data_IF_645180696254
#
_entry.id   IF_645180696254
#
_cell.length_a   1.000
_cell.length_b   1.000
_cell.length_c   1.000
_cell.angle_alpha   90.00
_cell.angle_beta   90.00
_cell.angle_gamma   90.00
#
_symmetry.space_group_name_H-M   'P 1'
#
loop_
_entity.id
_entity.type
_entity.pdbx_description
1 polymer ?
#
# COMPACT_ATOMS: atom_id res chain seq x y z
N UNK A 1 9.96 40.28 -5.32
CA UNK A 1 10.06 39.34 -4.66
C UNK A 1 9.18 38.12 -5.49
N UNK A 2 9.91 37.06 -5.95
CA UNK A 2 9.19 35.86 -6.55
C UNK A 2 9.00 34.89 -5.34
N UNK A 3 7.30 34.97 -5.37
CA UNK A 3 6.47 33.47 -5.06
C UNK A 3 7.16 32.33 -5.01
N UNK A 4 7.73 31.46 -4.85
CA UNK A 4 8.41 30.06 -5.02
C UNK A 4 7.16 29.37 -4.94
N UNK A 5 6.80 29.37 -6.24
CA UNK A 5 5.14 28.30 -6.38
C UNK A 5 5.90 26.91 -6.06
N UNK A 6 5.10 26.26 -4.61
CA UNK A 6 5.26 24.96 -4.54
C UNK A 6 4.59 24.12 -5.70
N UNK A 7 5.60 22.97 -6.18
CA UNK A 7 5.15 22.58 -7.19
C UNK A 7 4.22 21.86 -7.28
N UNK A 8 3.28 21.31 -7.99
CA UNK A 8 1.90 20.08 -7.88
C UNK A 8 2.53 19.02 -7.06
N UNK A 9 3.44 18.40 -7.55
CA UNK A 9 4.10 17.31 -7.16
C UNK A 9 4.42 17.21 -5.40
N UNK A 10 5.19 18.77 -5.08
CA UNK A 10 5.20 18.88 -3.56
C UNK A 10 3.92 18.72 -3.15
N UNK A 11 3.16 19.72 -3.28
CA UNK A 11 1.61 19.35 -2.67
C UNK A 11 1.00 17.90 -2.82
N UNK A 12 0.94 17.11 -3.76
CA UNK A 12 0.68 15.77 -3.89
C UNK A 12 1.13 15.08 -2.91
N UNK A 13 2.85 15.19 -2.80
CA UNK A 13 3.45 14.44 -1.56
C UNK A 13 3.25 14.90 -0.57
N UNK A 14 3.00 16.38 0.30
CA UNK A 14 2.49 16.40 1.50
C UNK A 14 0.85 16.02 1.52
N UNK A 15 0.12 15.91 0.51
CA UNK A 15 -1.23 15.14 0.80
C UNK A 15 -1.30 14.00 0.75
N UNK A 16 -0.30 13.14 0.15
CA UNK A 16 -0.67 11.80 0.42
C UNK A 16 0.18 11.67 1.53
N UNK A 17 1.01 12.40 2.40
CA UNK A 17 2.03 12.05 3.67
C UNK A 17 0.97 12.06 5.09
N UNK A 18 0.12 13.69 4.80
CA UNK A 18 -1.09 13.53 5.65
C UNK A 18 -1.67 12.47 5.90
N UNK A 19 -2.62 11.94 4.68
CA UNK A 19 -3.42 11.16 4.40
C UNK A 19 -2.88 10.18 5.45
N UNK A 20 -1.51 9.67 4.84
CA UNK A 20 -0.83 8.58 5.31
C UNK A 20 -0.54 8.48 7.14
N UNK A 21 -0.13 9.79 7.59
CA UNK A 21 -0.38 9.76 9.13
C UNK A 21 -1.72 10.07 9.64
N UNK A 22 -2.53 10.83 9.44
CA UNK A 22 -3.83 10.85 9.90
C UNK A 22 -4.56 9.62 9.75
N UNK A 23 -4.64 8.34 8.80
CA UNK A 23 -5.41 6.86 9.00
C UNK A 23 -4.56 6.18 9.87
N UNK A 24 -3.14 6.36 9.67
CA UNK A 24 -2.30 5.45 10.75
C UNK A 24 -2.30 5.99 11.92
N UNK A 25 -2.28 6.89 12.31
CA UNK A 25 -2.50 7.86 13.63
C UNK A 25 -4.02 7.27 14.22
N UNK A 26 -5.37 7.68 13.45
CA UNK A 26 -6.75 7.33 13.45
C UNK A 26 -6.70 5.26 14.24
N UNK A 27 -6.03 4.72 13.57
CA UNK A 27 -6.01 2.96 13.48
C UNK A 27 -4.87 2.72 14.95
N UNK A 28 -3.73 3.70 14.92
CA UNK A 28 -3.11 3.57 16.11
C UNK A 28 -3.83 3.77 17.54
N UNK A 29 -4.73 4.96 17.49
CA UNK A 29 -5.46 5.21 19.00
C UNK A 29 -6.79 5.06 18.93
N UNK A 30 -7.49 4.45 17.68
CA UNK A 30 -8.99 3.82 18.19
C UNK A 30 -9.01 2.55 18.74
N UNK A 31 -7.80 1.92 18.57
CA UNK A 31 -8.07 0.41 19.08
C UNK A 31 -9.34 -0.84 18.18
N UNK A 32 -10.19 -0.20 17.93
CA UNK A 32 -11.38 -0.45 18.02
C UNK A 32 -11.70 -1.75 17.66
N UNK A 33 -10.47 -2.16 17.53
CA UNK A 33 -10.83 -3.95 16.45
C UNK A 33 -10.04 -5.07 17.80
N UNK A 34 -9.50 -4.35 18.69
CA UNK A 34 -8.81 -5.56 19.77
C UNK A 34 -10.28 -5.69 20.68
N UNK A 35 -10.26 -7.25 20.72
CA UNK A 35 -11.35 -7.64 21.65
C UNK A 35 -12.66 -7.67 21.09
N UNK A 36 -12.87 -7.25 19.77
CA UNK A 36 -13.98 -7.08 19.14
C UNK A 36 -14.54 -8.65 19.10
N UNK A 37 -13.91 -9.50 19.22
CA UNK A 37 -14.66 -11.32 18.90
C UNK A 37 -14.37 -11.69 20.06
N UNK A 38 -14.45 -11.49 21.43
CA UNK A 38 -14.39 -11.92 22.46
C UNK A 38 -15.42 -12.78 23.07
N UNK A 39 -16.71 -13.14 21.79
CA UNK A 39 -17.90 -13.74 22.18
C UNK A 39 -17.37 -15.11 21.24
N UNK A 40 -16.18 -15.24 20.14
CA UNK A 40 -15.75 -16.33 19.63
C UNK A 40 -15.72 -17.48 20.37
N UNK A 41 -15.86 -18.94 19.58
CA UNK A 41 -15.42 -19.75 20.23
C UNK A 41 -13.89 -19.99 20.28
N UNK A 42 -12.99 -20.92 21.45
CA UNK A 42 -11.98 -21.33 21.32
C UNK A 42 -11.76 -22.53 20.30
N UNK A 43 -10.60 -22.98 19.49
CA UNK A 43 -9.28 -21.79 19.85
C UNK A 43 -9.24 -20.35 18.72
N UNK A 44 -10.74 -20.14 18.37
CA UNK A 44 -10.45 -18.78 17.17
C UNK A 44 -10.18 -17.56 17.94
N UNK A 45 -10.92 -17.27 19.39
CA UNK A 45 -10.46 -16.00 20.22
C UNK A 45 -9.32 -15.98 20.48
N UNK A 46 -8.66 -16.62 20.85
CA UNK A 46 -7.08 -16.75 20.94
C UNK A 46 -6.14 -16.51 19.96
N UNK A 47 -6.30 -16.85 18.94
CA UNK A 47 -6.11 -16.76 17.65
C UNK A 47 -5.72 -15.33 16.90
N UNK A 48 -7.10 -14.84 16.90
CA UNK A 48 -7.61 -13.44 17.05
C UNK A 48 -7.21 -12.53 18.03
N UNK A 49 -7.15 -12.71 19.39
CA UNK A 49 -6.48 -11.84 20.36
C UNK A 49 -5.39 -12.03 19.54
N UNK A 50 -4.07 -12.66 19.51
CA UNK A 50 -2.89 -12.87 19.34
C UNK A 50 -2.74 -12.07 17.82
N UNK A 51 -2.79 -12.53 17.23
CA UNK A 51 -2.64 -11.69 15.86
C UNK A 51 -3.05 -10.16 15.60
N UNK A 52 -4.49 -9.81 17.07
CA UNK A 52 -4.73 -8.75 16.68
C UNK A 52 -3.76 -7.45 17.66
N UNK A 53 -3.24 -8.29 18.62
CA UNK A 53 -2.09 -7.95 19.46
C UNK A 53 -0.74 -7.67 18.48
N UNK A 54 -0.65 -8.37 17.97
CA UNK A 54 0.79 -8.56 17.02
C UNK A 54 0.73 -7.47 16.43
N UNK A 55 -0.28 -7.29 15.58
CA UNK A 55 -0.65 -5.98 14.39
C UNK A 55 -0.36 -5.09 15.04
N UNK A 56 -1.18 -4.71 16.17
CA UNK A 56 -0.97 -3.10 16.71
C UNK A 56 0.36 -3.02 17.36
N UNK A 57 0.89 -3.93 18.23
CA UNK A 57 2.40 -3.82 18.05
C UNK A 57 3.68 -3.35 17.36
N UNK A 58 3.03 -3.66 15.51
CA UNK A 58 3.89 -3.41 14.55
C UNK A 58 3.31 -2.53 13.76
N UNK A 59 1.93 -1.84 14.23
CA UNK A 59 1.29 -0.73 13.94
C UNK A 59 2.26 0.96 14.16
N UNK A 60 2.59 0.12 15.57
CA UNK A 60 3.56 1.74 16.24
C UNK A 60 4.34 1.84 15.37
N UNK A 61 5.55 0.75 14.71
CA UNK A 61 6.33 1.10 13.86
C UNK A 61 5.92 1.57 11.93
N UNK A 62 4.63 1.28 11.31
CA UNK A 62 4.34 2.48 10.59
C UNK A 62 3.64 3.82 11.06
N UNK A 63 2.88 4.17 12.82
CA UNK A 63 2.88 5.35 13.05
C UNK A 63 4.48 6.33 12.94
N UNK A 64 5.69 5.65 13.63
CA UNK A 64 6.63 6.58 13.49
C UNK A 64 6.98 6.65 11.76
N UNK A 65 6.91 5.79 11.08
CA UNK A 65 7.36 5.43 9.53
C UNK A 65 6.32 6.62 9.05
N UNK A 66 4.89 6.90 9.25
CA UNK A 66 4.19 8.09 8.44
C UNK A 66 4.87 9.55 9.44
N UNK A 67 4.81 9.63 10.82
CA UNK A 67 5.22 10.81 11.25
C UNK A 67 6.94 11.25 10.80
N UNK A 68 7.70 10.46 10.28
CA UNK A 68 8.80 10.91 10.11
C UNK A 68 8.64 11.42 8.45
N UNK A 69 7.52 10.81 7.96
CA UNK A 69 7.20 11.14 6.60
C UNK A 69 7.22 12.52 6.57
N UNK A 70 5.94 12.69 7.13
CA UNK A 70 5.62 14.08 7.36
C UNK A 70 6.01 15.24 7.77
N UNK A 71 7.00 14.88 8.66
CA UNK A 71 7.87 15.69 9.53
C UNK A 71 8.82 16.20 8.09
N UNK A 72 9.19 15.09 7.31
CA UNK A 72 10.60 14.99 6.19
C UNK A 72 9.82 16.11 5.43
N UNK A 73 8.33 15.60 4.59
CA UNK A 73 8.48 16.24 3.62
C UNK A 73 7.89 18.48 3.90
N UNK A 74 7.54 18.09 4.88
CA UNK A 74 7.66 19.69 5.53
C UNK A 74 8.86 20.04 5.53
N UNK A 75 9.65 19.67 6.01
CA UNK A 75 11.01 20.14 6.12
C UNK A 75 11.64 20.39 4.62
N UNK A 76 11.86 19.19 3.64
CA UNK A 76 11.80 19.60 2.39
C UNK A 76 11.10 20.86 1.55
N UNK A 77 9.99 21.32 2.30
CA UNK A 77 9.14 22.17 1.45
C UNK A 77 9.74 23.77 1.96
N UNK A 78 9.87 23.36 3.26
CA UNK A 78 10.10 24.55 3.77
C UNK A 78 11.63 25.16 4.12
N UNK A 79 12.57 23.97 3.96
CA UNK A 79 13.91 24.55 3.91
C UNK A 79 14.32 24.24 2.67
N UNK A 80 14.51 25.36 1.88
CA UNK A 80 15.51 25.64 0.72
C UNK A 80 17.02 24.65 0.79
N UNK A 81 17.94 24.15 1.27
CA UNK A 81 18.71 23.81 1.72
C UNK A 81 18.79 22.54 2.50
N UNK A 82 17.56 21.92 2.04
CA UNK A 82 17.75 20.58 3.33
C UNK A 82 18.81 19.59 2.62
N UNK A 83 19.99 18.97 3.21
CA UNK A 83 21.01 18.29 3.07
C UNK A 83 20.36 16.72 2.35
N UNK A 84 20.84 16.66 1.41
CA UNK A 84 20.49 15.69 0.90
C UNK A 84 21.16 14.00 1.21
N UNK A 85 22.23 13.43 1.94
CA UNK A 85 22.32 13.13 2.73
C UNK A 85 21.65 12.74 4.05
N UNK A 86 21.14 13.79 4.73
CA UNK A 86 20.07 13.99 6.13
C UNK A 86 18.92 13.58 5.38
N UNK A 87 18.39 13.72 3.84
CA UNK A 87 17.01 13.57 3.50
C UNK A 87 17.26 11.88 3.24
N UNK A 88 18.00 11.23 2.25
CA UNK A 88 18.36 9.88 2.24
C UNK A 88 17.91 9.00 3.55
N UNK A 89 19.01 9.53 4.98
CA UNK A 89 18.64 8.71 5.95
C UNK A 89 17.01 8.70 6.43
N UNK A 90 16.57 9.79 6.28
CA UNK A 90 15.43 9.73 7.01
C UNK A 90 13.93 8.97 5.98
N UNK A 91 14.89 9.20 4.55
CA UNK A 91 13.75 8.05 3.62
C UNK A 91 14.00 6.43 4.33
N UNK A 92 15.75 6.52 4.56
CA UNK A 92 15.58 5.06 4.95
C UNK A 92 15.20 4.64 6.19
N UNK A 93 14.99 5.53 6.97
CA UNK A 93 14.12 5.22 8.36
C UNK A 93 12.52 4.78 8.11
N UNK A 94 11.82 5.77 7.46
CA UNK A 94 10.47 5.09 6.80
C UNK A 94 10.64 4.15 6.76
N UNK A 95 11.34 3.54 5.52
CA UNK A 95 11.38 2.39 4.60
C UNK A 95 11.70 0.82 5.78
N UNK A 96 12.69 1.47 6.67
CA UNK A 96 12.53 0.20 7.60
C UNK A 96 11.79 0.47 8.67
N UNK A 97 11.03 1.36 9.03
CA UNK A 97 10.01 0.88 10.36
C UNK A 97 8.39 0.95 9.77
N UNK A 98 8.32 1.06 7.80
CA UNK A 98 7.36 0.53 7.48
C UNK A 98 7.83 -0.84 7.02
N UNK A 99 9.02 -1.48 6.41
CA UNK A 99 9.25 -2.98 6.43
C UNK A 99 9.55 -3.26 8.01
N UNK A 100 9.70 -2.98 8.71
CA UNK A 100 9.02 -3.38 10.20
C UNK A 100 7.83 -3.87 10.63
N UNK A 101 6.84 -3.02 10.43
CA UNK A 101 4.96 -3.26 10.56
C UNK A 101 4.62 -4.12 9.39
N UNK A 102 5.12 -4.65 8.04
CA UNK A 102 4.50 -5.78 7.10
C UNK A 102 5.27 -7.14 8.04
N UNK A 103 6.29 -7.29 9.02
CA UNK A 103 6.57 -8.35 9.28
C UNK A 103 5.29 -8.74 10.12
N UNK A 104 5.04 -8.16 11.20
CA UNK A 104 3.24 -8.01 11.76
C UNK A 104 2.33 -8.60 11.59
N UNK A 105 2.81 -8.88 10.36
CA UNK A 105 1.39 -9.81 9.48
C UNK A 105 1.90 -11.13 9.48
N UNK A 106 3.19 -11.40 9.97
CA UNK A 106 3.44 -12.68 9.85
C UNK A 106 2.62 -13.83 10.68
N UNK A 107 2.26 -13.54 12.16
CA UNK A 107 1.91 -14.20 12.72
C UNK A 107 0.13 -14.76 12.06
N UNK A 108 -0.14 -13.57 11.40
CA UNK A 108 -1.57 -14.09 10.70
C UNK A 108 -1.46 -14.97 9.85
N UNK A 109 -0.15 -14.74 8.83
CA UNK A 109 0.03 -15.87 7.95
C UNK A 109 0.30 -17.09 8.22
N UNK A 110 1.18 -17.26 9.37
CA UNK A 110 1.43 -18.31 9.95
C UNK A 110 -0.14 -19.21 10.40
N UNK A 111 -1.12 -18.69 11.21
CA UNK A 111 -2.51 -19.16 11.83
C UNK A 111 -3.61 -19.05 10.46
N UNK A 112 -3.63 -18.52 9.16
CA UNK A 112 -4.18 -19.04 8.33
C UNK A 112 -3.38 -19.99 7.44
N UNK A 113 -2.13 -20.80 7.53
CA UNK A 113 -1.75 -21.39 6.76
C UNK A 113 -2.08 -23.44 7.42
N UNK A 114 -1.69 -22.60 8.81
CA UNK A 114 -2.72 -24.11 10.01
C UNK A 114 -3.86 -24.28 9.67
N UNK A 115 -4.26 -25.90 9.22
CA UNK A 115 -5.36 -26.58 8.88
C UNK A 115 -6.07 -26.22 9.74
N UNK A 116 -7.46 -25.68 9.99
CA UNK A 116 -8.60 -25.81 10.82
C UNK A 116 -10.22 -26.06 9.73
N UNK A 117 -11.21 -25.85 10.10
CA UNK A 117 -12.15 -26.49 10.19
C UNK A 117 -12.95 -25.66 8.72
N UNK A 118 -12.08 -23.76 8.76
CA UNK A 118 -12.32 -23.01 8.02
C UNK A 118 -11.39 -23.14 7.10
N UNK A 119 -10.53 -24.13 6.75
CA UNK A 119 -9.16 -24.15 6.07
C UNK A 119 -8.85 -23.20 4.89
N UNK A 120 -9.66 -24.11 3.94
CA UNK A 120 -9.75 -23.23 2.99
C UNK A 120 -9.78 -21.83 2.94
N UNK A 121 -10.81 -20.91 3.38
CA UNK A 121 -11.19 -19.71 3.46
C UNK A 121 -10.34 -18.90 3.73
N UNK A 122 -9.87 -19.43 5.30
CA UNK A 122 -8.70 -18.71 6.27
C UNK A 122 -6.63 -19.24 5.22
N UNK A 123 -6.57 -19.91 4.60
CA UNK A 123 -5.50 -19.64 3.82
C UNK A 123 -5.62 -18.71 2.92
N UNK A 124 -7.01 -18.42 1.97
CA UNK A 124 -7.02 -17.71 1.06
C UNK A 124 -6.93 -16.12 1.01
N UNK A 125 -7.71 -15.60 1.92
CA UNK A 125 -7.88 -14.81 2.97
C UNK A 125 -7.15 -14.08 3.59
N UNK A 126 -6.03 -14.99 4.55
CA UNK A 126 -5.68 -14.63 5.84
C UNK A 126 -3.82 -15.34 4.97
N UNK A 127 -4.02 -16.79 4.94
CA UNK A 127 -2.72 -17.63 4.85
C UNK A 127 -1.48 -17.03 4.13
N UNK A 128 -2.03 -17.28 2.99
CA UNK A 128 -1.57 -16.38 1.60
C UNK A 128 -0.82 -15.15 1.58
N UNK A 129 -2.19 -14.25 1.62
CA UNK A 129 -1.88 -12.76 1.76
C UNK A 129 -1.29 -11.99 2.78
N UNK A 130 -1.43 -12.75 3.94
CA UNK A 130 -0.53 -12.27 5.16
C UNK A 130 1.16 -12.46 5.34
N UNK A 131 1.29 -14.10 4.90
CA UNK A 131 2.67 -14.53 4.84
C UNK A 131 3.97 -13.69 3.87
N UNK A 132 3.12 -13.52 2.41
CA UNK A 132 3.46 -13.07 1.55
C UNK A 132 3.98 -11.77 1.69
N UNK A 133 2.99 -10.75 2.22
CA UNK A 133 3.47 -9.48 2.49
C UNK A 133 4.14 -9.30 3.77
N UNK A 134 4.30 -10.23 4.59
CA UNK A 134 5.25 -10.29 5.35
C UNK A 134 6.76 -10.77 5.22
N UNK A 135 7.24 -11.55 4.13
CA UNK A 135 8.20 -11.53 3.64
C UNK A 135 8.74 -10.70 2.32
N UNK A 136 7.72 -10.71 1.03
CA UNK A 136 8.85 -9.99 0.05
C UNK A 136 8.21 -8.62 0.19
N UNK A 137 7.60 -7.62 0.53
CA UNK A 137 7.42 -6.23 1.19
C UNK A 137 8.46 -6.33 1.95
N UNK A 138 8.94 -6.64 3.40
CA UNK A 138 9.47 -5.97 4.52
C UNK A 138 11.31 -6.55 3.43
N UNK A 139 11.52 -7.10 3.00
CA UNK A 139 12.60 -7.83 2.10
C UNK A 139 13.17 -7.08 1.12
N UNK A 140 12.23 -6.25 -0.26
CA UNK A 140 12.27 -5.29 -0.79
C UNK A 140 12.45 -3.90 -0.53
N UNK A 141 12.14 -3.65 0.83
CA UNK A 141 12.10 -2.44 1.61
C UNK A 141 13.22 -2.37 2.01
N UNK A 142 13.59 -3.88 2.97
CA UNK A 142 15.04 -3.41 3.56
C UNK A 142 16.34 -3.32 2.55
N UNK A 143 16.13 -4.11 1.61
CA UNK A 143 17.19 -4.31 0.40
C UNK A 143 17.38 -2.65 -0.22
N UNK A 144 15.80 -1.73 -0.40
CA UNK A 144 15.53 -0.37 -1.31
C UNK A 144 17.16 -0.26 0.15
N UNK A 145 16.68 0.12 1.03
CA UNK A 145 17.33 0.72 2.49
C UNK A 145 18.87 0.58 2.43
N UNK A 146 19.33 -0.73 2.39
CA UNK A 146 20.74 -0.91 2.05
C UNK A 146 21.19 -0.23 0.73
N UNK A 147 20.42 -0.23 -0.51
CA UNK A 147 21.12 0.03 -1.84
C UNK A 147 20.91 1.70 -1.70
N UNK A 148 19.90 2.45 -1.12
CA UNK A 148 19.89 3.60 -1.23
C UNK A 148 20.69 4.29 -0.74
N UNK A 149 21.48 5.24 -1.51
CA UNK A 149 23.05 5.56 -0.96
C UNK A 149 22.81 7.14 -1.46
N UNK A 150 23.50 8.30 -1.09
CA UNK A 150 23.09 9.53 -2.07
C UNK A 150 24.77 9.49 -2.98
N UNK A 151 25.61 8.66 -2.72
CA UNK A 151 26.87 8.86 -3.55
C UNK A 151 27.49 7.72 -4.36
N UNK A 152 25.71 6.25 -4.26
CA UNK A 152 26.21 5.31 -5.06
C UNK A 152 25.13 5.38 -6.07
N UNK A 153 25.57 4.43 -7.15
CA UNK A 153 24.80 4.17 -8.17
C UNK A 153 23.94 3.62 -7.99
N UNK A 154 22.41 4.53 -8.50
CA UNK A 154 20.72 4.55 -8.37
C UNK A 154 20.63 3.19 -8.62
N UNK A 155 21.11 2.52 -9.57
CA UNK A 155 20.60 1.41 -10.21
C UNK A 155 20.03 0.00 -9.79
N UNK A 156 20.52 -0.32 -8.50
CA UNK A 156 20.08 -1.14 -7.76
C UNK A 156 18.89 -0.40 -6.32
N UNK A 157 18.81 0.77 -6.20
CA UNK A 157 17.76 1.50 -5.55
C UNK A 157 16.75 1.73 -6.33
N UNK A 158 16.82 1.55 -7.62
CA UNK A 158 15.54 1.72 -8.75
C UNK A 158 14.90 -0.06 -8.45
N UNK A 159 15.95 -0.44 -8.56
CA UNK A 159 15.48 -1.95 -9.06
C UNK A 159 14.54 -2.89 -7.57
N UNK A 160 15.26 -2.35 -6.17
CA UNK A 160 14.53 -2.76 -5.62
C UNK A 160 13.38 -1.92 -5.03
N UNK A 161 13.31 -0.49 -5.23
CA UNK A 161 11.84 0.32 -5.72
C UNK A 161 11.19 -0.39 -6.42
N UNK A 162 11.07 -1.02 -7.58
CA UNK A 162 10.26 -1.58 -8.42
C UNK A 162 9.69 -2.46 -8.28
N UNK A 163 10.78 -3.35 -7.50
CA UNK A 163 10.25 -4.56 -6.98
C UNK A 163 9.19 -4.48 -5.76
N UNK A 164 9.74 -3.86 -4.38
CA UNK A 164 8.96 -3.30 -4.14
C UNK A 164 7.25 -3.17 -4.06
N UNK A 165 7.43 -1.82 -5.49
CA UNK A 165 5.95 -1.62 -5.93
C UNK A 165 5.46 -2.65 -6.48
N UNK A 166 6.01 -3.61 -7.06
CA UNK A 166 5.34 -4.67 -7.55
C UNK A 166 4.73 -5.59 -6.23
N UNK A 167 5.63 -5.71 -5.49
CA UNK A 167 5.35 -6.98 -4.26
C UNK A 167 3.81 -5.96 -3.36
N UNK A 168 4.24 -4.84 -2.80
CA UNK A 168 2.86 -3.85 -2.57
C UNK A 168 1.81 -4.28 -3.54
N UNK A 169 1.14 -4.18 -4.66
CA UNK A 169 0.30 -4.07 -5.50
C UNK A 169 -0.25 -5.61 -5.68
N UNK A 170 0.59 -6.64 -5.96
CA UNK A 170 0.66 -7.87 -5.85
C UNK A 170 -0.23 -8.12 -4.13
N UNK A 171 0.37 -7.90 -3.15
CA UNK A 171 -0.38 -8.17 -1.95
C UNK A 171 -1.76 -7.49 -1.87
N UNK A 172 -1.70 -6.47 -2.18
CA UNK A 172 -3.46 -5.78 -2.30
C UNK A 172 -4.01 -6.59 -3.04
N UNK A 173 -3.56 -7.38 -4.44
CA UNK A 173 -4.63 -8.35 -5.37
C UNK A 173 -4.38 -9.11 -4.67
N UNK A 174 -3.41 -9.98 -3.70
CA UNK A 174 -3.89 -11.38 -2.99
C UNK A 174 -4.83 -11.15 -1.80
N UNK A 175 -4.89 -9.92 -1.01
CA UNK A 175 -5.69 -9.67 -0.21
C UNK A 175 -7.05 -9.59 -0.88
N UNK A 176 -6.67 -8.90 -1.56
CA UNK A 176 -8.21 -8.39 -1.64
C UNK A 176 -9.47 -9.53 -2.40
N UNK A 177 -8.57 -9.96 -3.18
CA UNK A 177 -9.34 -11.33 -4.27
C UNK A 177 -9.73 -12.18 -3.40
N UNK A 178 -8.49 -12.61 -2.35
CA UNK A 178 -9.20 -13.64 -1.27
C UNK A 178 -10.19 -13.36 -0.72
N UNK A 179 -10.37 -11.93 -0.34
CA UNK A 179 -11.83 -11.61 0.23
C UNK A 179 -12.96 -11.56 -0.71
N UNK A 180 -12.93 -11.38 -1.66
CA UNK A 180 -14.21 -11.53 -3.11
C UNK A 180 -14.47 -13.07 -3.00
N UNK A 181 -13.47 -14.00 -2.87
CA UNK A 181 -13.57 -15.29 -3.08
C UNK A 181 -14.29 -15.71 -2.10
N UNK A 182 -14.04 -15.12 -0.56
CA UNK A 182 -14.72 -15.47 0.19
C UNK A 182 -16.28 -15.17 0.34
N UNK A 183 -16.05 -13.77 0.01
CA UNK A 183 -17.65 -13.50 -0.14
C UNK A 183 -18.62 -14.31 -1.16
N UNK A 184 -17.85 -14.26 -2.31
CA UNK A 184 -18.83 -15.17 -3.17
C UNK A 184 -18.84 -16.54 -2.78
N UNK A 185 -17.61 -17.62 -2.17
CA UNK A 185 -17.96 -18.60 -1.35
C UNK A 185 -19.43 -18.14 -0.45
N UNK A 186 -19.28 -17.19 0.36
CA UNK A 186 -20.38 -17.51 1.41
C UNK A 186 -22.13 -17.11 0.79
N UNK A 187 -22.03 -15.91 -0.10
CA UNK A 187 -22.85 -14.98 -1.00
C UNK A 187 -23.94 -16.06 -1.84
N UNK A 188 -22.56 -16.41 -2.42
CA UNK A 188 -22.90 -17.28 -4.28
C UNK A 188 -23.24 -16.19 -4.95
N UNK A 189 -23.15 -16.62 -6.53
CA UNK A 189 -23.10 -15.71 -7.13
C UNK A 189 -24.16 -14.82 -7.34
N UNK A 190 -25.50 -15.25 -6.89
CA UNK A 190 -26.51 -14.38 -7.14
C UNK A 190 -26.84 -13.10 -6.23
N UNK A 191 -25.36 -13.01 -5.71
CA UNK A 191 -24.79 -11.96 -5.24
C UNK A 191 -24.97 -10.71 -6.01
N UNK A 192 -24.15 -10.48 -7.06
CA UNK A 192 -24.10 -9.96 -8.32
C UNK A 192 -25.83 -9.40 -8.54
N UNK A 193 -26.16 -10.57 -9.07
CA UNK A 193 -27.31 -10.00 -9.37
C UNK A 193 -28.80 -9.07 -8.66
N UNK A 194 -28.09 -9.27 -7.06
CA UNK A 194 -28.81 -8.17 -6.10
C UNK A 194 -28.15 -7.03 -6.04
N UNK A 195 -27.01 -6.85 -5.70
CA UNK A 195 -26.22 -6.01 -5.84
C UNK A 195 -25.20 -5.60 -7.32
N UNK A 196 -25.99 -5.31 -8.24
CA UNK A 196 -25.38 -4.93 -9.56
C UNK A 196 -23.82 -4.21 -9.40
N UNK A 197 -24.19 -3.12 -8.58
CA UNK A 197 -22.93 -2.24 -8.39
C UNK A 197 -21.82 -2.86 -7.72
N UNK A 198 -21.65 -4.11 -7.45
CA UNK A 198 -20.44 -5.00 -7.08
C UNK A 198 -19.88 -5.76 -8.32
N UNK A 199 -20.19 -5.29 -9.25
CA UNK A 199 -19.25 -5.99 -10.38
C UNK A 199 -18.33 -5.16 -10.64
N UNK A 200 -18.17 -3.97 -10.85
CA UNK A 200 -17.02 -3.06 -11.19
C UNK A 200 -16.09 -3.33 -10.07
N UNK A 201 -16.19 -3.62 -9.20
CA UNK A 201 -15.18 -3.50 -7.72
C UNK A 201 -14.88 -4.85 -8.14
N UNK A 202 -15.73 -6.49 -7.72
CA UNK A 202 -15.65 -7.03 -8.30
C UNK A 202 -14.10 -7.60 -9.25
N UNK A 203 -14.90 -6.73 -10.51
CA UNK A 203 -13.65 -6.62 -11.65
C UNK A 203 -12.74 -6.30 -11.71
N UNK A 204 -12.62 -4.95 -10.69
CA UNK A 204 -11.32 -4.03 -10.56
C UNK A 204 -10.39 -4.83 -10.02
N UNK A 205 -11.08 -5.75 -8.80
CA UNK A 205 -10.11 -6.04 -7.81
C UNK A 205 -9.30 -7.70 -8.59
N UNK A 206 -10.56 -8.47 -9.53
CA UNK A 206 -9.82 -9.89 -9.86
C UNK A 206 -8.91 -9.33 -11.24
N UNK A 207 -8.90 -8.45 -11.71
CA UNK A 207 -8.50 -8.31 -12.57
C UNK A 207 -7.83 -7.22 -13.11
N UNK A 208 -8.48 -5.95 -12.50
CA UNK A 208 -7.61 -4.48 -12.51
C UNK A 208 -6.37 -4.93 -11.87
N UNK A 209 -6.65 -5.24 -10.67
CA UNK A 209 -5.29 -5.38 -9.92
C UNK A 209 -4.22 -6.29 -10.12
N UNK A 210 -4.78 -7.31 -11.22
CA UNK A 210 -4.12 -8.13 -11.41
C UNK A 210 -3.31 -7.46 -12.76
N UNK A 211 -3.99 -7.30 -13.54
CA UNK A 211 -3.50 -6.39 -14.90
C UNK A 211 -2.49 -5.18 -14.42
N UNK A 212 -2.47 -4.62 -13.32
CA UNK A 212 -1.55 -3.60 -12.70
C UNK A 212 -0.32 -4.30 -12.38
N UNK A 213 -0.23 -5.50 -11.79
CA UNK A 213 0.74 -6.14 -10.93
C UNK A 213 1.50 -6.86 -12.21
N UNK A 214 1.31 -7.31 -13.46
CA UNK A 214 1.38 -7.61 -14.17
C UNK A 214 2.46 -6.30 -15.59
N UNK A 215 1.39 -5.34 -15.32
CA UNK A 215 2.34 -4.33 -15.77
C UNK A 215 3.08 -3.81 -15.37
N UNK A 216 2.98 -3.90 -13.99
CA UNK A 216 4.30 -3.27 -13.14
C UNK A 216 5.67 -4.23 -13.22
N UNK A 217 5.34 -5.48 -13.29
CA UNK A 217 6.57 -6.70 -13.95
C UNK A 217 7.05 -6.56 -15.26
N UNK A 218 6.06 -6.11 -16.06
CA UNK A 218 6.76 -5.73 -17.31
C UNK A 218 7.58 -4.02 -17.27
N UNK A 219 6.63 -3.50 -16.84
CA UNK A 219 7.65 -2.02 -16.49
C UNK A 219 8.48 -2.29 -15.54
N UNK A 220 9.04 -2.95 -14.70
CA UNK A 220 10.40 -3.45 -14.15
C UNK A 220 11.40 -4.20 -14.49
N UNK A 221 11.12 -4.78 -15.54
CA UNK A 221 11.70 -6.08 -16.43
C UNK A 221 12.13 -4.92 -17.61
N UNK A 222 11.27 -3.40 -18.62
CA UNK A 222 11.66 -3.20 -19.34
C UNK A 222 12.97 -1.91 -18.37
N UNK A 223 12.47 -1.70 -17.43
CA UNK A 223 13.92 -0.83 -16.66
C UNK A 223 14.55 -1.30 -15.65
N UNK A 224 14.68 -2.37 -16.19
CA UNK A 224 15.76 -3.34 -15.30
C UNK A 224 17.31 -2.58 -15.27
N UNK A 225 17.93 -2.19 -16.34
CA UNK A 225 19.13 -1.73 -16.75
C UNK A 225 19.48 -0.16 -16.52
N UNK A 226 18.35 0.68 -15.72
CA UNK A 226 18.48 2.27 -15.77
C UNK A 226 19.38 2.16 -14.16
N UNK A 227 20.50 3.29 -14.78
CA UNK A 227 21.30 3.66 -13.64
C UNK A 227 21.09 4.75 -13.17
N UNK A 228 20.47 5.64 -13.88
CA UNK A 228 19.68 7.02 -13.18
C UNK A 228 18.57 7.26 -13.27
N UNK A 229 17.82 7.65 -11.75
CA UNK A 229 16.40 7.93 -11.70
C UNK A 229 16.24 8.97 -13.06
N UNK A 230 16.75 9.64 -13.40
CA UNK A 230 16.57 10.76 -14.77
C UNK A 230 16.13 10.10 -15.81
N UNK A 231 16.90 8.56 -16.00
CA UNK A 231 16.36 8.20 -17.32
C UNK A 231 15.51 6.98 -17.26
N UNK A 232 14.58 6.35 -15.98
CA UNK A 232 13.22 6.33 -15.35
C UNK A 232 11.77 6.76 -16.04
N UNK A 233 11.08 6.20 -16.48
CA UNK A 233 10.17 6.97 -17.30
C UNK A 233 9.29 7.09 -15.91
N UNK A 234 9.41 8.31 -14.89
CA UNK A 234 8.84 8.41 -14.28
C UNK A 234 6.96 9.06 -14.07
N UNK A 235 6.73 9.27 -15.56
CA UNK A 235 4.75 9.03 -15.84
C UNK A 235 4.48 7.80 -15.80
N UNK A 236 5.14 7.04 -15.97
CA UNK A 236 4.65 5.89 -15.81
C UNK A 236 4.60 5.32 -14.14
N UNK A 237 5.57 5.83 -13.20
CA UNK A 237 4.63 5.81 -11.74
C UNK A 237 4.04 6.42 -11.76
N UNK A 238 3.71 7.50 -11.86
CA UNK A 238 2.67 8.30 -11.69
C UNK A 238 1.46 8.07 -12.07
N UNK A 239 1.07 7.12 -13.65
CA UNK A 239 0.01 5.97 -13.58
C UNK A 239 -0.28 5.04 -13.29
N UNK A 240 0.85 4.31 -12.55
CA UNK A 240 0.84 3.53 -11.33
C UNK A 240 -0.39 3.54 -10.02
N UNK A 241 0.63 5.11 -9.56
CA UNK A 241 0.09 5.76 -8.65
C UNK A 241 -1.92 5.67 -8.66
N UNK A 242 -2.09 6.84 -9.57
CA UNK A 242 -3.05 6.81 -9.85
C UNK A 242 -4.22 5.74 -10.39
N UNK A 243 -3.53 5.17 -10.76
CA UNK A 243 -4.65 3.25 -10.91
C UNK A 243 -5.02 2.87 -9.86
N UNK A 244 -3.96 3.10 -9.15
CA UNK A 244 -4.05 2.23 -7.68
C UNK A 244 -4.89 2.71 -6.72
N UNK A 245 -4.39 4.07 -7.29
CA UNK A 245 -5.40 5.18 -5.90
C UNK A 245 -7.07 5.36 -6.43
N UNK A 246 -7.20 5.27 -7.66
CA UNK A 246 -8.57 5.69 -8.11
C UNK A 246 -9.14 3.69 -8.02
N UNK A 247 -8.33 2.75 -8.18
CA UNK A 247 -9.29 1.43 -7.49
C UNK A 247 -9.81 1.62 -5.93
N UNK A 248 -8.91 2.20 -5.12
CA UNK A 248 -9.20 2.48 -3.33
C UNK A 248 -10.27 3.39 -3.72
N UNK A 249 -10.04 4.59 -4.30
CA UNK A 249 -10.74 5.46 -4.18
C UNK A 249 -12.44 4.40 -4.94
N UNK A 250 -12.96 4.27 -6.06
CA UNK A 250 -13.74 4.12 -6.55
C UNK A 250 -14.57 3.28 -5.82
N UNK A 251 -13.78 2.18 -5.07
CA UNK A 251 -14.09 1.06 -4.38
C UNK A 251 -14.89 1.84 -2.85
N UNK A 252 -14.30 3.09 -2.49
CA UNK A 252 -14.79 3.58 -1.67
C UNK A 252 -16.23 4.61 -1.55
N UNK A 253 -15.53 4.83 -2.50
CA UNK A 253 -17.31 6.13 -3.52
C UNK A 253 -18.48 4.74 -3.81
N UNK A 254 -18.31 3.71 -3.91
CA UNK A 254 -19.11 2.93 -4.17
C UNK A 254 -19.85 2.53 -3.30
N UNK A 255 -19.22 2.09 -2.45
CA UNK A 255 -19.81 1.94 -0.48
C UNK A 255 -20.33 3.30 0.18
N UNK A 256 -20.14 4.78 -0.39
CA UNK A 256 -20.78 5.84 0.62
C UNK A 256 -22.03 5.65 -0.72
N UNK A 257 -21.77 5.45 -1.81
CA UNK A 257 -23.49 5.83 -2.79
C UNK A 257 -24.03 4.94 -3.01
N UNK A 258 -23.81 3.49 -2.85
CA UNK A 258 -24.63 2.09 -2.86
C UNK A 258 -24.71 1.14 -1.72
N UNK A 259 -23.25 1.52 -1.05
CA UNK A 259 -23.22 0.78 0.18
C UNK A 259 -24.51 0.13 1.10
N UNK A 260 -25.06 -1.28 0.99
CA UNK A 260 -25.29 -1.95 1.57
C UNK A 260 -24.31 -2.70 2.66
N UNK A 261 -23.89 -3.34 3.67
CA UNK A 261 -22.91 -3.92 4.56
C UNK A 261 -22.60 -5.45 3.99
N UNK A 262 -21.41 -5.80 3.48
CA UNK A 262 -21.36 -6.85 3.11
C UNK A 262 -19.75 -7.55 3.97
N UNK A 263 -18.94 -8.33 4.10
CA UNK A 263 -18.14 -8.55 3.83
C UNK A 263 -16.93 -7.85 3.42
N UNK A 264 -17.33 -8.22 2.25
CA UNK A 264 -16.26 -7.24 1.32
C UNK A 264 -16.19 -6.03 1.39
N UNK A 265 -17.33 -4.99 2.39
CA UNK A 265 -16.84 -3.58 2.60
C UNK A 265 -16.63 -4.07 4.44
N UNK A 266 -16.97 -4.66 4.89
CA UNK A 266 -16.27 -4.97 5.69
C UNK A 266 -15.05 -4.98 6.17
N UNK A 267 -14.53 -5.86 5.45
CA UNK A 267 -12.75 -5.76 5.75
C UNK A 267 -12.39 -4.84 4.66
N UNK A 268 -12.47 -4.07 3.48
CA UNK A 268 -12.35 -3.26 3.00
C UNK A 268 -11.96 -1.45 3.70
N UNK A 269 -13.17 -1.93 4.55
CA UNK A 269 -13.46 -0.15 5.26
C UNK A 269 -12.72 -0.21 7.14
N UNK A 270 -13.43 -1.34 7.07
CA UNK A 270 -12.79 -1.66 8.72
C UNK A 270 -11.47 -1.97 9.24
N UNK A 271 -10.81 -3.05 8.16
CA UNK A 271 -10.28 -3.81 8.20
C UNK A 271 -9.01 -3.91 7.58
N UNK A 272 -8.61 -2.73 6.21
CA UNK A 272 -7.82 -2.34 5.39
C UNK A 272 -7.03 -1.13 5.84
N UNK A 273 -6.00 -1.43 6.40
CA UNK A 273 -5.02 -0.20 6.75
C UNK A 273 -4.83 0.60 6.00
N UNK A 274 -5.06 0.27 4.76
CA UNK A 274 -4.31 1.10 3.86
C UNK A 274 -4.87 2.06 2.98
N UNK A 275 -6.31 2.52 3.47
CA UNK A 275 -7.06 3.43 3.24
C UNK A 275 -6.42 4.69 2.41
N UNK A 276 -5.43 4.97 3.01
CA UNK A 276 -4.91 5.95 2.70
C UNK A 276 -4.52 6.47 1.36
N UNK A 277 -4.22 5.23 0.24
CA UNK A 277 -3.98 5.22 -0.70
C UNK A 277 -4.92 5.42 -1.91
N UNK A 278 -6.07 6.04 -1.19
CA UNK A 278 -7.17 6.60 -2.11
C UNK A 278 -6.56 8.02 -2.11
N UNK A 279 -5.54 8.51 -1.82
CA UNK A 279 -4.87 10.12 -1.66
C UNK A 279 -3.98 10.15 -2.95
N UNK A 280 -3.53 8.84 -3.51
CA UNK A 280 -2.09 8.48 -4.30
C UNK A 280 -2.17 9.60 -5.96
N UNK A 281 -4.14 9.35 -6.20
CA UNK A 281 -3.92 10.05 -7.33
C UNK A 281 -3.39 11.66 -7.60
N UNK A 282 -3.63 12.13 -6.24
CA UNK A 282 -3.25 13.49 -6.30
C UNK A 282 -2.04 14.05 -6.33
N UNK A 283 -0.76 13.10 -5.82
CA UNK A 283 0.40 12.79 -6.30
C UNK A 283 0.88 12.62 -7.82
N UNK A 284 0.18 11.02 -8.02
CA UNK A 284 0.49 10.43 -9.32
C UNK A 284 0.24 11.55 -10.37
N UNK A 285 -1.20 12.18 -10.72
CA UNK A 285 -1.41 13.06 -11.59
C UNK A 285 -0.29 13.97 -12.01
N UNK A 286 0.35 15.17 -11.37
CA UNK A 286 1.08 15.76 -11.06
C UNK A 286 2.76 14.78 -12.07
N UNK A 287 2.79 13.71 -10.94
CA UNK A 287 4.20 12.54 -11.67
C UNK A 287 3.55 12.04 -12.82
N UNK A 288 2.18 11.68 -13.45
CA UNK A 288 2.40 11.09 -14.93
C UNK A 288 2.47 12.45 -15.82
N UNK A 289 2.17 14.02 -15.23
CA UNK A 289 2.56 14.66 -16.61
C UNK A 289 3.64 15.33 -16.26
N UNK A 290 4.85 15.12 -15.64
CA UNK A 290 5.75 15.45 -14.97
C UNK A 290 7.20 15.34 -16.10
N UNK A 291 6.92 16.51 -16.75
CA UNK A 291 8.15 16.43 -18.20
C UNK A 291 9.69 16.73 -17.45
N UNK A 292 10.60 15.68 -17.75
CA UNK A 292 11.92 15.08 -17.63
C UNK A 292 12.10 16.52 -18.59
N UNK A 293 13.64 16.98 -17.73
CA UNK A 293 14.44 18.04 -18.97
C UNK A 293 14.74 17.41 -19.88
N UNK A 294 15.14 16.30 -19.74
CA UNK A 294 15.80 15.37 -21.31
C UNK A 294 14.51 15.75 -22.38
N UNK A 295 13.55 15.67 -21.74
CA UNK A 295 12.49 15.82 -22.89
C UNK A 295 12.54 16.98 -23.69
N UNK A 296 12.63 17.76 -23.13
CA UNK A 296 12.75 19.35 -23.40
C UNK A 296 14.02 19.94 -24.56
N UNK A 297 14.62 19.37 -24.09
CA UNK A 297 15.51 19.71 -25.19
C UNK A 297 15.60 18.41 -26.57
N UNK A 298 14.86 17.82 -26.67
CA UNK A 298 14.54 16.86 -27.86
C UNK A 298 13.17 17.51 -28.81
N UNK A 299 12.80 18.65 -28.32
CA UNK A 299 11.68 19.67 -29.32
C UNK A 299 12.09 20.88 -29.58
#
# INVERSE_FOLDING_TARGET
MGHKFVTPIKVGLLTVTIAYFLFTLHATFTLSWIGEWEGLPEPLYTWIFLTDTVAYIFLIFRFLASTIALATVILYIAKKDFPKTKLYRLIQLILIFEGIYWIGLLLSGIWGIIPTDSGFSLLISTGIPCTFSSIAIPTALFMLTVKLKPDKPQKQAIRWGLLAGIFYVFAFWLSNSGMWMITVLDKGWSLFSQYPELIPSFAATLFGLLGLAMFLIYFAKTSWQIERIQDLKVGTVGAVLVALGLYYLWNYMTWIFFGGWTEWYAWFLGHNLDLWLLALPILGLPVLFYKQKSEENSN
#
